data_IF_600291111954
#
_entry.id   IF_600291111954
#
_cell.length_a   1.000
_cell.length_b   1.000
_cell.length_c   1.000
_cell.angle_alpha   90.00
_cell.angle_beta   90.00
_cell.angle_gamma   90.00
#
_symmetry.space_group_name_H-M   'P 1'
#
loop_
_entity.id
_entity.type
_entity.pdbx_description
1 polymer ?
#
# COMPACT_ATOMS: atom_id res chain seq x y z
N UNK A 1 0.95 -18.56 14.58
CA UNK A 1 0.82 -19.00 16.09
C UNK A 1 2.11 -17.71 16.92
N UNK A 2 2.48 -17.11 17.79
CA UNK A 2 3.32 -16.09 18.64
C UNK A 2 3.66 -16.92 19.69
N UNK A 3 5.03 -16.43 19.47
CA UNK A 3 5.97 -17.46 20.37
C UNK A 3 6.89 -16.68 20.94
N UNK A 4 6.92 -16.79 22.70
CA UNK A 4 7.59 -16.06 23.13
C UNK A 4 9.04 -16.21 23.30
N UNK A 5 10.13 -15.40 22.54
CA UNK A 5 11.10 -15.81 22.46
C UNK A 5 11.95 -15.66 24.16
N UNK A 6 11.23 -14.95 25.17
CA UNK A 6 12.06 -15.40 26.53
C UNK A 6 12.01 -16.90 27.28
N UNK A 7 10.66 -17.07 26.77
CA UNK A 7 10.52 -18.28 27.79
C UNK A 7 9.60 -19.27 26.43
N UNK A 8 10.64 -19.83 25.11
CA UNK A 8 10.30 -20.12 24.34
C UNK A 8 8.76 -21.32 24.49
N UNK A 9 7.74 -20.71 24.64
CA UNK A 9 6.68 -20.68 25.09
C UNK A 9 5.83 -20.67 24.03
N UNK A 10 4.52 -21.21 23.19
CA UNK A 10 3.65 -20.97 22.72
C UNK A 10 2.81 -19.27 23.20
N UNK A 11 2.57 -18.67 22.87
CA UNK A 11 1.78 -17.46 23.47
C UNK A 11 0.45 -17.24 23.00
N UNK A 12 0.01 -17.78 21.48
CA UNK A 12 -1.25 -17.92 20.68
C UNK A 12 -0.81 -18.69 19.70
N UNK A 13 -1.71 -19.56 19.63
CA UNK A 13 -2.22 -20.48 18.08
C UNK A 13 -3.24 -20.51 17.81
N UNK A 14 -3.83 -20.57 16.58
CA UNK A 14 -4.81 -20.70 15.67
C UNK A 14 -4.67 -21.17 14.14
N UNK A 15 -6.06 -22.50 14.56
CA UNK A 15 -6.02 -22.83 12.82
C UNK A 15 -7.13 -22.10 12.53
N UNK A 16 -7.23 -21.90 11.05
CA UNK A 16 -8.26 -21.09 10.11
C UNK A 16 -7.82 -22.18 8.94
N UNK A 17 -9.71 -22.91 9.10
CA UNK A 17 -9.90 -23.34 8.15
C UNK A 17 -11.37 -22.54 7.17
N UNK A 18 -10.62 -22.09 5.88
CA UNK A 18 -11.44 -21.08 5.69
C UNK A 18 -11.32 -20.62 4.11
N UNK A 19 -12.88 -19.85 3.14
CA UNK A 19 -12.57 -19.72 2.02
C UNK A 19 -11.54 -18.71 1.71
N UNK A 20 -11.90 -18.21 0.24
CA UNK A 20 -10.90 -16.99 -0.21
C UNK A 20 -11.51 -15.66 -0.02
N UNK A 21 -13.06 -15.68 0.54
CA UNK A 21 -14.33 -14.59 1.00
C UNK A 21 -13.70 -14.24 2.35
N UNK A 22 -13.51 -15.26 3.12
CA UNK A 22 -13.57 -15.15 4.64
C UNK A 22 -11.72 -14.48 5.18
N UNK A 23 -10.84 -14.51 4.08
CA UNK A 23 -9.75 -14.40 4.32
C UNK A 23 -9.26 -12.27 4.80
N UNK A 24 -10.27 -11.92 4.51
CA UNK A 24 -10.12 -10.64 5.27
C UNK A 24 -10.70 -10.03 6.72
N UNK A 25 -11.65 -11.16 6.89
CA UNK A 25 -12.29 -11.28 8.10
C UNK A 25 -11.66 -11.87 9.27
N UNK A 26 -10.83 -13.22 8.86
CA UNK A 26 -9.44 -13.79 9.54
C UNK A 26 -8.18 -12.50 9.64
N UNK A 27 -8.06 -12.13 8.80
CA UNK A 27 -7.44 -10.99 9.16
C UNK A 27 -7.39 -10.02 10.15
N UNK A 28 -8.65 -9.35 10.03
CA UNK A 28 -8.83 -8.12 11.22
C UNK A 28 -8.89 -8.89 12.21
N UNK A 29 -9.68 -10.26 12.56
CA UNK A 29 -9.24 -11.00 13.84
C UNK A 29 -7.87 -11.32 14.53
N UNK A 30 -7.02 -11.98 13.53
CA UNK A 30 -5.62 -11.89 13.29
C UNK A 30 -4.80 -10.85 14.40
N UNK A 31 -4.98 -9.47 13.07
CA UNK A 31 -4.63 -7.95 13.76
C UNK A 31 -4.79 -7.89 14.97
N UNK A 32 -6.19 -7.95 15.22
CA UNK A 32 -6.86 -7.63 16.58
C UNK A 32 -5.94 -8.68 17.78
N UNK A 33 -6.24 -9.54 17.47
CA UNK A 33 -5.46 -10.48 18.74
C UNK A 33 -4.11 -10.35 18.66
N UNK A 34 -3.10 -10.44 17.73
CA UNK A 34 -2.23 -10.06 17.85
C UNK A 34 -1.57 -8.94 18.42
N UNK A 35 -2.36 -8.02 18.27
CA UNK A 35 -1.99 -6.45 18.60
C UNK A 35 -2.32 -6.97 19.97
N UNK A 36 -3.81 -7.33 20.67
CA UNK A 36 -4.41 -7.14 22.03
C UNK A 36 -3.45 -8.02 22.98
N UNK A 37 -2.63 -8.84 22.05
CA UNK A 37 -1.66 -10.21 23.25
C UNK A 37 -0.48 -9.27 23.01
N UNK A 38 0.07 -8.64 21.92
CA UNK A 38 1.27 -7.65 22.26
C UNK A 38 1.51 -6.40 23.41
N UNK A 39 0.43 -5.70 22.91
CA UNK A 39 -0.06 -4.00 23.67
C UNK A 39 -0.36 -4.27 24.71
N UNK A 40 -1.39 -5.57 24.86
CA UNK A 40 -1.89 -5.75 26.44
C UNK A 40 -3.68 -4.70 26.37
N UNK A 41 -3.72 -3.55 25.28
CA UNK A 41 -4.61 -2.42 25.38
C UNK A 41 -4.25 -1.90 23.87
N UNK A 42 -5.19 -2.22 22.84
CA UNK A 42 -5.40 -1.29 21.84
C UNK A 42 -7.11 -0.32 22.19
N UNK A 43 -6.60 1.02 21.31
CA UNK A 43 -7.79 1.57 21.18
C UNK A 43 -8.38 1.27 20.20
N UNK A 44 -9.90 1.03 20.08
CA UNK A 44 -10.94 0.57 19.23
C UNK A 44 -10.59 1.35 17.85
N UNK A 45 -10.31 2.51 18.15
CA UNK A 45 -9.91 3.70 16.92
C UNK A 45 -8.47 3.26 16.04
N UNK A 46 -7.45 2.45 16.64
CA UNK A 46 -6.67 1.99 16.51
C UNK A 46 -7.40 0.65 15.04
N UNK A 47 -7.87 0.01 16.16
CA UNK A 47 -8.40 -0.96 14.75
C UNK A 47 -8.86 -0.64 13.57
N UNK A 48 -10.07 0.23 13.75
CA UNK A 48 -10.71 0.72 12.72
C UNK A 48 -10.02 1.63 11.97
N UNK A 49 -8.99 2.12 12.23
CA UNK A 49 -7.64 2.66 10.82
C UNK A 49 -7.10 1.38 10.18
N UNK A 50 -6.74 0.42 10.80
CA UNK A 50 -6.21 -0.81 10.28
C UNK A 50 -7.13 -1.67 9.42
N UNK A 51 -8.67 -1.41 9.40
CA UNK A 51 -9.38 -1.85 8.80
C UNK A 51 -9.74 -0.60 7.39
N UNK A 52 -9.57 0.55 7.45
CA UNK A 52 -9.99 1.33 6.61
C UNK A 52 -9.27 1.08 5.67
N UNK A 53 -7.53 0.96 5.54
CA UNK A 53 -6.85 0.61 4.62
C UNK A 53 -7.15 -0.76 3.79
N UNK A 54 -8.10 -1.65 4.17
CA UNK A 54 -8.69 -2.76 3.43
C UNK A 54 -9.29 -2.82 2.03
N UNK A 55 -8.67 -3.41 0.92
CA UNK A 55 -9.31 -3.54 0.27
C UNK A 55 -10.55 -4.18 -0.02
N UNK A 56 -11.62 -3.07 -1.00
CA UNK A 56 -13.36 -4.07 -0.83
C UNK A 56 -13.15 -5.48 -1.69
N UNK A 57 -12.36 -5.32 -2.93
CA UNK A 57 -12.26 -6.15 -3.96
C UNK A 57 -11.12 -7.25 -3.99
N UNK A 58 -11.51 -8.56 -3.65
CA UNK A 58 -10.43 -9.16 -3.64
C UNK A 58 -9.58 -9.50 -4.44
N UNK A 59 -9.67 -9.15 -5.60
CA UNK A 59 -9.33 -9.30 -7.02
C UNK A 59 -8.61 -8.19 -7.57
N UNK A 60 -8.61 -6.83 -6.74
CA UNK A 60 -7.96 -5.49 -7.06
C UNK A 60 -6.47 -5.95 -5.99
N UNK A 61 -7.13 -6.16 -4.77
CA UNK A 61 -5.82 -6.84 -3.87
C UNK A 61 -4.59 -8.07 -4.63
N UNK A 62 -5.27 -9.18 -5.18
CA UNK A 62 -4.26 -9.72 -5.57
C UNK A 62 -3.40 -8.99 -6.82
N UNK A 63 -3.73 -8.43 -7.92
CA UNK A 63 -3.18 -7.71 -9.08
C UNK A 63 -2.29 -6.28 -8.45
N UNK A 64 -2.79 -6.20 -7.04
CA UNK A 64 -1.55 -5.31 -5.89
C UNK A 64 -0.24 -6.04 -5.90
N UNK A 65 -1.10 -7.47 -5.46
CA UNK A 65 0.60 -8.40 -4.90
C UNK A 65 1.61 -8.27 -5.96
N UNK A 66 0.48 -9.19 -7.25
CA UNK A 66 1.09 -9.22 -8.62
C UNK A 66 2.23 -8.11 -9.03
N UNK A 67 1.40 -6.81 -8.85
CA UNK A 67 2.19 -5.79 -9.39
C UNK A 67 3.49 -5.47 -8.44
N UNK A 68 3.61 -5.54 -6.88
CA UNK A 68 4.51 -5.81 -6.20
C UNK A 68 5.83 -6.27 -6.71
N UNK A 69 5.41 -7.65 -7.18
CA UNK A 69 6.42 -8.52 -8.00
C UNK A 69 6.99 -7.85 -8.61
N UNK A 70 6.62 -7.29 -9.88
CA UNK A 70 7.05 -6.60 -11.00
C UNK A 70 7.54 -5.37 -10.44
N UNK A 71 7.06 -4.53 -9.51
CA UNK A 71 7.79 -3.55 -9.01
C UNK A 71 9.22 -3.32 -8.21
N UNK A 72 9.62 -4.76 -7.34
CA UNK A 72 10.73 -5.05 -6.87
C UNK A 72 11.69 -5.30 -8.08
N UNK A 73 11.16 -5.86 -9.71
CA UNK A 73 12.30 -5.67 -10.78
C UNK A 73 12.24 -4.85 -11.44
N UNK A 74 11.48 -3.79 -11.51
CA UNK A 74 11.07 -2.90 -12.11
C UNK A 74 12.52 -1.89 -12.92
N UNK A 75 13.52 -1.69 -11.40
CA UNK A 75 14.45 -1.36 -11.67
C UNK A 75 16.04 -1.83 -13.17
N UNK A 76 15.50 -3.01 -12.99
CA UNK A 76 15.83 -3.91 -13.78
C UNK A 76 15.75 -3.80 -15.38
N UNK A 77 14.32 -4.22 -15.69
CA UNK A 77 13.64 -3.70 -17.12
C UNK A 77 12.57 -3.10 -17.33
N UNK A 78 12.29 -2.39 -18.21
CA UNK A 78 11.31 -1.30 -18.90
C UNK A 78 10.09 -2.42 -18.67
N UNK A 79 10.00 -3.75 -19.21
CA UNK A 79 8.71 -4.67 -18.96
C UNK A 79 8.43 -4.99 -17.47
N UNK A 80 8.99 -5.35 -16.51
CA UNK A 80 8.13 -5.26 -15.42
C UNK A 80 8.26 -3.68 -14.81
N UNK A 81 8.84 -2.30 -15.53
CA UNK A 81 8.24 -1.40 -14.84
C UNK A 81 6.93 -1.54 -15.91
N UNK A 82 6.53 -1.45 -17.00
CA UNK A 82 5.27 -0.83 -18.04
C UNK A 82 4.25 -2.31 -16.79
N UNK A 83 4.76 -3.94 -16.95
CA UNK A 83 3.69 -5.00 -15.96
C UNK A 83 3.45 -4.15 -14.80
N UNK A 84 4.04 -3.60 -13.90
CA UNK A 84 3.84 -3.59 -12.51
C UNK A 84 2.82 -1.90 -12.81
N UNK A 85 2.93 -1.23 -13.39
CA UNK A 85 2.06 0.05 -13.56
C UNK A 85 0.97 -0.45 -14.32
N UNK A 86 1.10 -1.63 -15.26
CA UNK A 86 -0.66 -1.99 -15.85
C UNK A 86 -1.20 -2.27 -14.56
N UNK A 87 -1.10 -3.32 -14.48
CA UNK A 87 -1.39 -4.26 -12.93
C UNK A 87 -2.08 -3.78 -11.68
N UNK A 88 -1.33 -2.07 -11.10
CA UNK A 88 -1.74 -1.22 -10.34
C UNK A 88 -2.46 -0.56 -10.70
N UNK A 89 -2.52 -0.03 -11.96
CA UNK A 89 -4.15 0.76 -12.64
C UNK A 89 -5.04 -0.21 -13.17
N UNK A 90 -5.20 -1.35 -13.09
CA UNK A 90 -5.82 -2.05 -13.03
C UNK A 90 -6.95 -2.47 -12.12
N UNK A 91 -5.95 -2.66 -10.82
CA UNK A 91 -6.19 -2.32 -9.32
C UNK A 91 -7.26 -1.45 -9.39
N UNK A 92 -6.60 -0.35 -9.06
CA UNK A 92 -7.10 1.32 -9.18
C UNK A 92 -8.69 1.58 -10.07
N UNK A 93 -8.81 0.66 -11.47
CA UNK A 93 -9.74 0.48 -11.63
C UNK A 93 -11.30 -0.15 -11.57
N UNK A 94 -10.83 -1.56 -10.58
CA UNK A 94 -11.89 -2.99 -10.01
C UNK A 94 -11.81 -2.34 -8.38
N UNK A 95 -11.27 -1.47 -7.62
CA UNK A 95 -11.43 -0.72 -6.70
C UNK A 95 -11.00 0.70 -6.36
N UNK A 96 -11.54 1.37 -6.89
CA UNK A 96 -11.50 2.79 -6.65
C UNK A 96 -11.19 3.71 -5.31
N UNK A 97 -11.50 2.85 -4.58
CA UNK A 97 -11.33 3.08 -2.61
C UNK A 97 -10.10 2.59 -2.36
N UNK A 98 -9.37 1.42 -3.13
CA UNK A 98 -8.19 0.98 -2.65
C UNK A 98 -7.02 1.98 -2.50
N UNK A 99 -6.72 2.62 -1.35
CA UNK A 99 -5.77 3.40 -1.34
C UNK A 99 -4.48 3.13 -1.60
N UNK A 100 -3.63 1.97 -1.09
CA UNK A 100 -2.67 1.23 -1.69
C UNK A 100 -2.41 1.06 -3.10
N UNK A 101 -3.50 0.85 -3.64
CA UNK A 101 -3.04 0.49 -4.94
C UNK A 101 -3.06 1.73 -5.79
N UNK A 102 -3.56 3.40 -5.45
CA UNK A 102 -3.17 4.33 -5.75
C UNK A 102 -2.07 4.72 -5.96
N UNK A 103 -1.80 4.60 -4.58
CA UNK A 103 -0.04 5.00 -4.03
C UNK A 103 0.77 4.50 -4.88
N UNK A 104 0.50 2.51 -5.26
CA UNK A 104 1.61 1.96 -6.14
C UNK A 104 1.28 2.85 -7.34
N UNK A 105 0.35 2.84 -7.97
CA UNK A 105 0.39 3.26 -9.21
C UNK A 105 1.25 4.73 -9.28
N UNK A 106 1.29 5.30 -8.94
CA UNK A 106 1.75 6.81 -8.69
C UNK A 106 3.13 5.96 -8.80
N UNK A 107 3.61 5.45 -7.80
CA UNK A 107 5.17 5.13 -8.23
C UNK A 107 5.46 4.32 -9.30
N UNK A 108 5.02 3.18 -9.35
CA UNK A 108 5.08 2.38 -10.65
C UNK A 108 4.88 3.58 -12.19
N UNK A 109 4.33 4.16 -12.07
CA UNK A 109 4.19 5.63 -13.29
C UNK A 109 5.69 5.96 -13.51
N UNK A 110 6.02 6.43 -12.16
CA UNK A 110 7.04 7.44 -12.49
C UNK A 110 8.18 6.39 -12.50
N UNK A 111 8.53 5.03 -12.11
CA UNK A 111 9.65 4.40 -12.35
C UNK A 111 9.48 3.70 -14.17
N UNK A 112 8.18 3.97 -14.66
CA UNK A 112 7.92 3.66 -15.90
C UNK A 112 8.33 4.66 -16.90
N UNK A 113 8.14 6.03 -16.47
CA UNK A 113 8.58 6.74 -17.31
C UNK A 113 10.33 7.07 -17.17
N UNK A 114 10.67 6.74 -16.29
CA UNK A 114 12.05 6.79 -16.83
C UNK A 114 12.53 5.41 -17.79
N UNK A 115 11.89 4.77 -18.18
CA UNK A 115 12.37 3.87 -19.29
C UNK A 115 11.75 4.23 -20.92
N UNK A 116 10.52 5.02 -20.69
CA UNK A 116 9.44 5.11 -21.84
C UNK A 116 8.91 6.20 -21.45
N UNK A 117 9.56 7.66 -21.82
CA UNK A 117 9.06 8.83 -21.73
C UNK A 117 7.60 8.76 -22.55
N UNK A 118 8.01 8.59 -23.72
CA UNK A 118 6.57 8.64 -24.53
C UNK A 118 5.56 7.84 -24.15
N UNK A 119 5.71 6.82 -24.05
CA UNK A 119 4.43 6.00 -23.22
C UNK A 119 3.95 6.27 -22.22
N UNK A 120 5.06 6.94 -21.05
CA UNK A 120 4.66 7.29 -19.62
C UNK A 120 3.43 8.37 -19.93
N UNK A 121 3.61 9.30 -21.09
CA UNK A 121 2.56 10.73 -21.58
C UNK A 121 3.67 11.68 -21.14
N UNK A 122 3.08 12.63 -21.88
CA UNK A 122 3.31 13.73 -21.08
C UNK A 122 3.15 15.02 -20.12
N UNK A 123 1.64 13.72 -19.49
CA UNK A 123 0.64 14.27 -18.37
C UNK A 123 1.07 13.23 -17.18
N UNK A 124 2.18 12.51 -17.34
CA UNK A 124 2.83 11.47 -15.98
C UNK A 124 3.10 12.08 -14.61
N UNK A 125 3.61 13.13 -14.67
CA UNK A 125 3.56 13.57 -12.94
C UNK A 125 2.14 14.48 -12.72
N UNK A 126 1.39 14.80 -13.31
CA UNK A 126 0.10 15.40 -12.91
C UNK A 126 -0.92 13.85 -12.53
N UNK A 127 -0.95 12.97 -13.75
CA UNK A 127 -1.18 11.95 -13.14
C UNK A 127 -0.87 11.12 -11.78
N UNK A 128 0.47 11.24 -11.52
CA UNK A 128 1.34 10.40 -10.07
C UNK A 128 0.76 11.33 -9.04
N UNK A 129 0.82 12.63 -9.11
CA UNK A 129 -0.08 13.89 -8.03
C UNK A 129 -1.29 13.46 -7.96
N UNK A 130 -2.53 12.84 -8.94
CA UNK A 130 -3.90 13.17 -8.45
C UNK A 130 -3.83 11.59 -7.83
N UNK A 131 -2.79 10.53 -8.70
CA UNK A 131 -3.02 9.30 -7.80
C UNK A 131 -2.45 9.40 -6.28
N UNK A 132 -1.40 10.18 -6.09
CA UNK A 132 -1.27 10.18 -4.40
C UNK A 132 -2.10 11.00 -3.56
N UNK A 133 -2.90 11.82 -3.93
CA UNK A 133 -3.36 12.74 -3.46
C UNK A 133 -4.97 11.77 -3.63
N UNK A 134 -5.19 11.15 -4.31
CA UNK A 134 -6.61 10.09 -4.15
C UNK A 134 -6.29 9.40 -3.03
N UNK A 135 -5.11 8.62 -2.95
CA UNK A 135 -4.48 7.83 -2.17
C UNK A 135 -4.95 8.08 -0.45
N UNK A 136 -4.37 9.55 -0.12
CA UNK A 136 -4.53 10.49 0.81
C UNK A 136 -5.85 11.23 1.07
N UNK A 137 -6.97 10.59 0.29
CA UNK A 137 -7.56 11.15 0.61
C UNK A 137 -8.62 9.78 0.98
N UNK A 138 -8.26 8.74 0.14
CA UNK A 138 -9.05 7.36 0.61
C UNK A 138 -8.48 6.61 2.39
N UNK A 139 -7.25 7.52 2.59
CA UNK A 139 -6.06 6.62 3.81
C UNK A 139 -4.98 7.94 4.14
N UNK A 140 -5.78 8.55 4.88
CA UNK A 140 -4.68 10.02 5.47
C UNK A 140 -3.35 9.03 5.91
N UNK A 141 -3.70 7.54 6.16
CA UNK A 141 -2.04 7.62 6.66
C UNK A 141 -1.31 6.32 5.77
N UNK A 142 -1.55 6.42 4.85
CA UNK A 142 -1.08 5.18 3.49
C UNK A 142 0.63 5.83 3.70
N UNK A 143 1.60 5.06 4.11
CA UNK A 143 2.85 5.12 4.18
C UNK A 143 3.34 5.72 2.67
N UNK A 144 3.03 4.45 1.92
CA UNK A 144 3.98 4.76 0.30
C UNK A 144 3.37 5.77 -0.43
N UNK A 145 2.02 6.31 0.15
CA UNK A 145 1.43 7.79 -0.29
C UNK A 145 2.03 8.94 0.05
N UNK A 146 2.06 9.20 1.27
CA UNK A 146 3.36 9.90 1.94
C UNK A 146 4.63 10.26 1.57
N UNK A 147 5.07 8.80 1.62
CA UNK A 147 6.64 8.96 0.54
C UNK A 147 6.24 9.40 -0.78
N UNK A 148 5.48 9.14 -1.26
CA UNK A 148 5.43 9.69 -2.91
C UNK A 148 5.15 11.37 -2.87
N UNK A 149 4.09 11.79 -1.91
CA UNK A 149 4.24 12.98 -1.63
C UNK A 149 4.90 13.97 -1.32
N UNK A 150 5.82 13.39 -0.55
CA UNK A 150 7.04 13.86 0.32
C UNK A 150 7.99 14.64 -1.05
N UNK A 151 8.10 13.60 -1.87
CA UNK A 151 8.68 13.26 -3.32
C UNK A 151 8.58 14.29 -4.33
N UNK A 152 7.25 14.42 -4.47
CA UNK A 152 6.73 15.76 -5.25
C UNK A 152 6.67 16.90 -4.68
N UNK A 153 6.27 17.04 -3.53
CA UNK A 153 6.68 18.25 -2.34
C UNK A 153 8.14 18.71 -2.85
N UNK A 154 9.00 17.71 -2.35
CA UNK A 154 10.74 18.39 -2.67
C UNK A 154 10.49 19.05 -4.05
N UNK A 155 10.21 18.10 -5.15
CA UNK A 155 10.67 18.43 -6.58
C UNK A 155 9.53 20.18 -6.77
N UNK A 156 8.40 20.17 -6.33
CA UNK A 156 7.88 21.75 -6.61
C UNK A 156 8.73 22.90 -5.67
N UNK A 157 10.25 22.47 -4.80
CA UNK A 157 10.70 23.34 -3.60
C UNK A 157 9.94 23.44 -2.24
N UNK A 158 9.14 22.99 -2.14
CA UNK A 158 7.78 22.57 -1.31
C UNK A 158 9.14 22.11 -0.21
N UNK A 159 9.89 22.27 0.16
CA UNK A 159 10.47 21.30 1.20
C UNK A 159 10.32 21.25 3.03
N UNK A 160 8.78 21.65 3.20
CA UNK A 160 8.67 21.98 4.35
C UNK A 160 7.11 20.56 4.35
N UNK A 161 6.98 20.60 3.56
CA UNK A 161 5.60 19.67 3.29
C UNK A 161 6.49 18.58 2.96
N UNK A 162 7.28 18.52 2.26
CA UNK A 162 7.97 17.58 1.89
C UNK A 162 8.63 16.02 3.16
N UNK A 163 9.21 17.55 4.02
CA UNK A 163 9.93 16.82 5.67
C UNK A 163 8.53 16.47 5.97
N UNK A 164 7.49 16.70 6.47
CA UNK A 164 6.51 16.48 6.86
C UNK A 164 5.92 15.12 6.55
N UNK A 165 5.33 14.50 4.78
CA UNK A 165 5.28 13.83 4.78
C UNK A 165 6.08 12.52 4.69
N UNK A 166 7.51 12.58 4.41
CA UNK A 166 8.65 11.85 4.92
C UNK A 166 8.49 11.08 5.96
N UNK A 167 8.03 12.14 7.14
CA UNK A 167 7.80 11.67 8.60
C UNK A 167 7.27 10.68 8.39
N UNK A 168 6.41 10.94 8.07
CA UNK A 168 4.48 10.09 8.09
C UNK A 168 4.87 8.82 7.58
N UNK A 169 5.64 9.00 6.56
CA UNK A 169 6.37 7.64 5.87
C UNK A 169 6.57 6.57 6.66
N UNK A 170 7.14 6.73 7.60
CA UNK A 170 7.78 5.80 8.62
C UNK A 170 6.98 4.85 9.62
#
# INVERSE_FOLDING_TARGET
SLISAEKESTVWSSNYDTTIEEIFDIQDELISTIISTIVGRVDADQIQQLSSSRPENLAAYDLVLQGLEHHRKAGATKENAQKAYGLFKQATELDPNYARAHAWRACSLANYQSWDKEAAGENWFDECSQSVTRALEIDPEEAEAHRIMGSIKMINGDFQSGRYHHEKAK
#
